data_IF_314390868254
#
_entry.id   IF_314390868254
#
_cell.length_a   1.000
_cell.length_b   1.000
_cell.length_c   1.000
_cell.angle_alpha   90.00
_cell.angle_beta   90.00
_cell.angle_gamma   90.00
#
_symmetry.space_group_name_H-M   'P 1'
#
loop_
_entity.id
_entity.type
_entity.pdbx_description
1 polymer ?
#
# COMPACT_ATOMS: atom_id res chain seq x y z
N UNK A 1 -17.55 9.68 -12.12
CA UNK A 1 -16.51 10.35 -10.82
C UNK A 1 -17.71 10.76 -10.16
N UNK A 2 -16.42 10.98 -8.97
CA UNK A 2 -16.89 11.56 -8.05
C UNK A 2 -16.93 13.14 -8.12
N UNK A 3 -17.73 13.55 -8.04
CA UNK A 3 -17.81 15.08 -8.50
C UNK A 3 -16.89 16.17 -7.32
N UNK A 4 -15.59 16.88 -8.50
CA UNK A 4 -14.95 17.73 -7.60
C UNK A 4 -13.42 16.82 -7.29
N UNK A 5 -13.43 15.36 -7.90
CA UNK A 5 -12.05 14.76 -7.03
C UNK A 5 -11.09 15.29 -8.07
N UNK A 6 -10.32 15.45 -6.96
CA UNK A 6 -8.57 15.59 -7.72
C UNK A 6 -7.74 14.84 -6.63
N UNK A 7 -6.73 14.06 -7.35
CA UNK A 7 -5.50 13.33 -6.62
C UNK A 7 -5.27 14.20 -5.67
N UNK A 8 -4.67 13.89 -4.60
CA UNK A 8 -4.27 14.74 -3.33
C UNK A 8 -2.44 15.11 -3.73
N UNK A 9 -2.19 14.25 -4.70
CA UNK A 9 -0.25 14.74 -4.96
C UNK A 9 -0.19 15.89 -6.28
N UNK A 10 -0.87 15.34 -7.61
CA UNK A 10 -0.87 15.78 -8.96
C UNK A 10 -2.25 16.92 -9.29
N UNK A 11 -3.26 16.64 -8.31
CA UNK A 11 -4.39 17.79 -8.54
C UNK A 11 -4.98 17.41 -9.45
N UNK A 12 -4.79 16.70 -10.42
CA UNK A 12 -5.23 15.90 -11.60
C UNK A 12 -6.85 14.55 -11.48
N UNK A 13 -7.95 14.58 -12.21
CA UNK A 13 -8.57 13.82 -12.30
C UNK A 13 -8.05 12.34 -12.15
N UNK A 14 -8.97 11.53 -12.50
CA UNK A 14 -8.82 9.34 -12.41
C UNK A 14 -7.94 9.72 -13.92
N UNK A 15 -6.94 8.50 -13.60
CA UNK A 15 -6.28 8.23 -14.84
C UNK A 15 -7.49 6.70 -15.31
N UNK A 16 -7.18 6.84 -16.28
CA UNK A 16 -7.42 4.93 -16.66
C UNK A 16 -6.71 3.88 -16.26
N UNK A 17 -5.75 4.12 -16.01
CA UNK A 17 -5.40 2.68 -15.72
C UNK A 17 -5.92 2.58 -13.74
N UNK A 18 -6.34 4.02 -12.67
CA UNK A 18 -6.74 3.78 -11.41
C UNK A 18 -8.14 3.40 -11.93
N UNK A 19 -9.17 3.79 -12.67
CA UNK A 19 -10.66 3.48 -13.62
C UNK A 19 -10.27 1.48 -13.91
N UNK A 20 -9.56 1.38 -14.40
CA UNK A 20 -8.91 -0.49 -14.53
C UNK A 20 -8.40 -1.08 -13.12
N UNK A 21 -8.07 -0.62 -12.33
CA UNK A 21 -7.43 -1.01 -11.04
C UNK A 21 -8.86 -1.47 -10.08
N UNK A 22 -9.78 0.22 -10.26
CA UNK A 22 -11.09 -0.05 -8.79
C UNK A 22 -11.55 -0.96 -9.58
N UNK A 23 -12.04 -1.21 -11.58
CA UNK A 23 -13.15 -2.76 -12.55
C UNK A 23 -12.64 -3.76 -12.00
N UNK A 24 -11.13 -3.85 -11.96
CA UNK A 24 -10.30 -5.39 -11.17
C UNK A 24 -11.03 -5.81 -9.88
N UNK A 25 -10.80 -5.30 -9.39
CA UNK A 25 -11.02 -5.21 -8.10
C UNK A 25 -12.50 -5.23 -7.41
N UNK A 26 -13.63 -4.51 -8.09
CA UNK A 26 -15.50 -4.38 -8.23
C UNK A 26 -15.96 -5.61 -8.40
N UNK A 27 -15.01 -6.66 -9.33
CA UNK A 27 -15.57 -7.85 -9.97
C UNK A 27 -15.55 -9.15 -8.90
N UNK A 28 -14.80 -8.92 -8.30
CA UNK A 28 -14.52 -9.81 -6.96
C UNK A 28 -15.31 -9.58 -5.65
N UNK A 29 -16.52 -8.37 -5.45
CA UNK A 29 -17.12 -8.08 -4.17
C UNK A 29 -18.27 -9.27 -3.82
N UNK A 30 -18.02 -10.45 -5.03
CA UNK A 30 -19.11 -11.12 -4.39
C UNK A 30 -19.01 -12.72 -3.39
N UNK A 31 -17.45 -12.38 -3.28
CA UNK A 31 -16.92 -13.95 -2.19
C UNK A 31 -15.94 -13.38 -1.40
N UNK A 32 -15.47 -14.33 -0.47
CA UNK A 32 -14.47 -14.36 0.18
C UNK A 32 -13.09 -14.14 -0.53
N UNK A 33 -12.33 -13.57 -0.54
CA UNK A 33 -10.84 -13.48 -1.63
C UNK A 33 -9.78 -12.48 -0.34
N UNK A 34 -8.80 -13.02 -1.18
CA UNK A 34 -7.25 -12.56 -1.21
C UNK A 34 -7.26 -11.38 -2.45
N UNK A 35 -7.17 -10.30 -2.49
CA UNK A 35 -6.43 -9.41 -3.58
C UNK A 35 -5.24 -9.15 -3.22
N UNK A 36 -4.48 -9.22 -4.10
CA UNK A 36 -3.19 -9.27 -4.52
C UNK A 36 -2.83 -8.11 -6.16
N UNK A 37 -2.05 -7.27 -5.68
CA UNK A 37 -1.84 -6.40 -7.00
C UNK A 37 -0.32 -7.55 -7.57
N UNK A 38 -0.26 -7.60 -8.76
CA UNK A 38 0.88 -8.57 -9.54
C UNK A 38 2.20 -8.02 -9.68
N UNK A 39 2.48 -6.91 -9.22
CA UNK A 39 3.48 -6.24 -8.80
C UNK A 39 4.66 -6.11 -7.16
N UNK A 40 3.96 -7.31 -6.36
CA UNK A 40 4.06 -7.23 -5.03
C UNK A 40 5.66 -8.25 -5.05
N UNK A 41 5.94 -8.22 -3.74
CA UNK A 41 6.84 -9.17 -3.30
C UNK A 41 6.06 -9.44 -1.87
N UNK A 42 6.31 -10.79 -1.62
CA UNK A 42 5.86 -11.85 -0.80
C UNK A 42 7.30 -11.87 0.91
N UNK A 43 6.70 -11.58 2.00
CA UNK A 43 7.45 -11.89 3.26
C UNK A 43 7.66 -13.50 3.20
N UNK A 44 8.57 -13.87 3.64
CA UNK A 44 8.96 -15.29 4.18
C UNK A 44 7.56 -15.98 4.85
N UNK A 45 7.26 -16.66 4.35
CA UNK A 45 6.31 -17.86 4.99
C UNK A 45 5.10 -16.98 4.84
N UNK A 46 4.41 -15.88 3.82
CA UNK A 46 3.32 -15.69 3.86
C UNK A 46 1.79 -16.62 4.18
N UNK A 47 2.33 -17.23 3.38
CA UNK A 47 0.93 -17.95 3.29
C UNK A 47 0.66 -18.49 4.94
N UNK A 48 1.46 -19.45 5.31
CA UNK A 48 1.35 -19.77 7.01
C UNK A 48 1.47 -18.75 8.35
N UNK A 49 1.91 -17.51 7.84
CA UNK A 49 1.60 -16.48 8.58
C UNK A 49 0.35 -15.66 8.55
N UNK A 50 -0.37 -15.53 6.78
CA UNK A 50 -1.85 -15.12 6.62
C UNK A 50 -2.47 -16.07 7.30
N UNK A 51 -2.14 -17.21 7.20
CA UNK A 51 -2.85 -18.40 8.09
C UNK A 51 -3.32 -18.48 9.24
N UNK A 52 -1.96 -18.47 9.99
CA UNK A 52 -2.19 -18.24 11.72
C UNK A 52 -2.71 -17.00 11.46
N UNK A 53 -3.10 -15.81 11.43
CA UNK A 53 -3.25 -14.16 11.50
C UNK A 53 -4.82 -14.31 11.07
N UNK A 54 -5.39 -14.96 10.26
CA UNK A 54 -6.72 -15.43 10.22
C UNK A 54 -7.28 -16.34 11.21
N UNK A 55 -6.61 -17.17 11.77
CA UNK A 55 -7.06 -18.20 12.84
C UNK A 55 -6.94 -17.53 13.94
N UNK A 56 -6.30 -16.47 14.56
CA UNK A 56 -6.40 -15.81 15.40
C UNK A 56 -7.72 -14.81 15.18
N UNK A 57 -7.66 -14.09 14.03
CA UNK A 57 -9.40 -13.30 13.93
C UNK A 57 -10.32 -14.21 14.25
N UNK A 58 -10.26 -15.72 13.72
CA UNK A 58 -11.38 -16.53 14.01
C UNK A 58 -11.30 -16.96 15.72
N UNK A 59 -10.35 -17.21 16.10
CA UNK A 59 -10.29 -17.57 17.93
C UNK A 59 -11.19 -16.18 18.61
N UNK A 60 -10.76 -15.00 18.33
CA UNK A 60 -11.23 -13.67 18.92
C UNK A 60 -12.57 -13.31 18.56
N UNK A 61 -13.11 -14.35 17.67
CA UNK A 61 -14.51 -13.70 17.02
C UNK A 61 -14.68 -12.32 17.10
N UNK A 62 -13.49 -11.58 15.84
CA UNK A 62 -13.33 -10.63 15.62
C UNK A 62 -14.51 -10.35 14.59
N UNK A 63 -15.26 -9.40 14.61
CA UNK A 63 -15.92 -8.69 13.51
C UNK A 63 -15.50 -7.98 12.65
N UNK A 64 -14.79 -8.44 11.33
CA UNK A 64 -13.99 -7.81 10.07
C UNK A 64 -14.91 -7.94 8.98
N UNK A 65 -14.54 -6.70 8.02
CA UNK A 65 -14.96 -6.72 7.02
C UNK A 65 -13.82 -6.61 5.97
N UNK A 66 -12.79 -6.18 6.07
CA UNK A 66 -11.13 -6.10 5.34
C UNK A 66 -10.01 -5.96 6.10
N UNK A 67 -9.00 -6.54 5.77
CA UNK A 67 -7.59 -6.75 6.29
C UNK A 67 -6.66 -6.44 5.89
N UNK A 68 -5.60 -5.68 5.44
CA UNK A 68 -4.52 -5.02 4.48
C UNK A 68 -3.71 -6.09 5.14
N UNK A 69 -2.89 -6.61 3.91
CA UNK A 69 -1.71 -7.41 3.71
C UNK A 69 -0.32 -6.87 3.86
N UNK A 70 -0.75 -5.65 3.26
CA UNK A 70 0.24 -4.91 1.80
C UNK A 70 -0.38 -3.23 1.93
N UNK A 71 0.13 -2.27 2.44
CA UNK A 71 -0.27 -1.05 2.12
C UNK A 71 1.39 -0.20 2.45
N UNK A 72 1.07 1.16 2.10
CA UNK A 72 1.89 1.87 2.22
C UNK A 72 1.12 2.90 3.50
N UNK A 73 1.78 2.98 4.72
CA UNK A 73 1.13 3.92 5.11
C UNK A 73 1.12 5.58 5.37
N UNK A 74 0.31 6.33 5.15
CA UNK A 74 0.50 7.94 4.82
C UNK A 74 0.31 8.45 6.62
N UNK A 75 -0.25 8.46 7.17
CA UNK A 75 -0.18 8.63 8.47
C UNK A 75 1.08 8.32 9.54
N UNK A 76 2.40 8.56 9.37
CA UNK A 76 3.47 7.82 10.24
C UNK A 76 3.94 8.81 11.41
N UNK A 77 2.99 10.03 11.31
CA UNK A 77 4.08 10.59 12.66
C UNK A 77 3.04 10.13 13.72
N UNK A 78 2.03 9.63 14.03
CA UNK A 78 0.91 9.07 14.77
C UNK A 78 1.15 6.90 15.44
N UNK A 79 1.61 6.13 15.83
CA UNK A 79 1.80 4.99 15.81
C UNK A 79 0.07 4.80 15.65
N UNK A 80 -0.18 3.39 14.77
CA UNK A 80 -1.37 2.60 14.91
C UNK A 80 -1.79 1.95 15.73
N UNK A 81 -3.25 2.10 16.15
CA UNK A 81 -3.49 1.49 17.67
C UNK A 81 -3.62 -0.21 17.50
N UNK A 82 -2.98 -1.05 18.10
CA UNK A 82 -3.07 -2.62 18.19
C UNK A 82 -4.91 -2.56 18.04
N UNK A 83 -5.10 -4.06 17.96
CA UNK A 83 -6.74 -4.37 17.74
C UNK A 83 -6.29 -5.43 19.17
N UNK A 84 -7.27 -5.28 20.01
CA UNK A 84 -7.21 -6.24 21.61
C UNK A 84 -7.88 -7.30 21.63
N UNK A 85 -7.28 -8.37 22.17
CA UNK A 85 -6.93 -9.65 21.40
C UNK A 85 -6.61 -10.44 20.88
N UNK A 86 -6.04 -9.67 19.24
CA UNK A 86 -5.46 -9.78 18.08
C UNK A 86 -4.16 -9.42 18.49
N UNK A 87 -2.92 -9.83 18.39
CA UNK A 87 -1.71 -9.56 18.62
C UNK A 87 -0.82 -8.81 17.36
N UNK A 88 -1.41 -9.13 16.05
CA UNK A 88 -1.12 -8.98 14.65
C UNK A 88 -1.81 -8.28 13.82
N UNK A 89 -2.88 -7.39 14.61
CA UNK A 89 -3.58 -6.48 13.90
C UNK A 89 -3.46 -5.12 14.31
N UNK A 90 -3.27 -4.12 13.34
CA UNK A 90 -4.17 -2.76 14.34
C UNK A 90 -5.31 -2.27 13.24
N UNK A 91 -5.39 -0.95 13.85
CA UNK A 91 -6.44 -0.24 13.17
C UNK A 91 -6.07 0.79 12.28
N UNK A 92 -5.67 0.49 11.01
CA UNK A 92 -5.36 1.26 9.60
C UNK A 92 -6.27 3.09 9.87
N UNK A 93 -4.86 3.85 9.91
CA UNK A 93 -5.13 5.02 8.62
C UNK A 93 -5.74 4.94 7.38
N UNK A 94 -5.23 7.09 7.52
CA UNK A 94 -4.98 6.74 5.90
C UNK A 94 -3.96 6.09 5.35
N UNK A 95 -4.43 5.38 4.09
CA UNK A 95 -3.21 4.52 3.08
C UNK A 95 -3.37 4.41 1.94
N UNK A 96 -2.10 4.08 1.27
CA UNK A 96 -1.67 4.09 -0.22
C UNK A 96 -1.39 2.62 -0.86
N UNK A 97 -1.00 2.81 -1.94
CA UNK A 97 -0.49 1.34 -2.81
C UNK A 97 -1.47 -0.04 -1.89
N UNK A 98 -2.65 -0.38 -2.33
CA UNK A 98 -3.36 -1.20 -1.51
C UNK A 98 -3.05 -2.52 -2.12
N UNK A 99 -2.29 -2.96 -2.03
CA UNK A 99 -0.81 -4.02 -2.65
C UNK A 99 -1.35 -5.57 -2.14
N UNK A 100 -2.36 -5.29 -1.20
CA UNK A 100 -3.12 -6.78 -1.24
C UNK A 100 -4.00 -6.31 0.22
N UNK A 101 -5.12 -6.99 0.13
CA UNK A 101 -5.82 -7.35 1.24
C UNK A 101 -7.00 -8.37 1.55
N UNK A 102 -7.25 -8.92 2.60
CA UNK A 102 -8.12 -10.10 2.35
C UNK A 102 -9.70 -9.54 3.06
N UNK A 103 -10.69 -9.56 2.12
CA UNK A 103 -12.38 -8.71 2.11
C UNK A 103 -12.75 -10.16 2.41
N UNK A 104 -13.94 -9.74 3.71
CA UNK A 104 -15.05 -10.49 4.10
C UNK A 104 -16.14 -10.38 2.71
N UNK A 105 -17.07 -11.46 2.57
CA UNK A 105 -18.41 -11.29 2.03
C UNK A 105 -19.05 -10.17 2.49
N UNK A 106 -19.08 -9.95 4.16
CA UNK A 106 -19.69 -8.44 4.10
C UNK A 106 -19.20 -7.16 4.08
N UNK A 107 -17.91 -7.33 4.59
CA UNK A 107 -17.44 -5.95 3.64
C UNK A 107 -17.28 -5.87 2.18
N UNK A 108 -17.36 -6.78 1.23
CA UNK A 108 -17.56 -7.00 -0.10
C UNK A 108 -19.12 -6.23 -0.11
N UNK A 109 -20.39 -6.47 0.30
CA UNK A 109 -21.81 -6.10 0.59
C UNK A 109 -21.90 -4.64 0.76
N UNK A 110 -20.91 -4.16 1.97
CA UNK A 110 -20.99 -3.22 2.31
C UNK A 110 -20.09 -1.76 1.18
N UNK A 111 -19.11 -2.49 0.58
CA UNK A 111 -18.46 -1.60 -0.29
C UNK A 111 -19.07 -1.30 -1.43
N UNK A 112 -20.26 -2.52 -1.88
CA UNK A 112 -21.10 -2.80 -3.26
C UNK A 112 -22.85 -2.00 -2.82
N UNK A 113 -23.01 -1.70 -1.58
CA UNK A 113 -23.95 -1.38 -1.18
C UNK A 113 -23.60 0.27 -1.11
N UNK A 114 -22.48 1.02 -1.26
CA UNK A 114 -22.09 2.52 -1.44
C UNK A 114 -22.49 2.70 -3.08
N UNK A 115 -22.38 2.12 -3.87
CA UNK A 115 -22.87 2.33 -5.29
C UNK A 115 -21.21 3.20 -5.77
N UNK A 116 -20.37 2.71 -5.66
CA UNK A 116 -19.14 3.31 -6.00
C UNK A 116 -18.78 3.93 -7.29
N UNK A 117 -19.40 2.50 -8.46
CA UNK A 117 -19.47 3.12 -10.15
C UNK A 117 -20.29 4.25 -9.98
N UNK A 118 -20.94 5.21 -9.38
CA UNK A 118 -21.76 5.95 -9.95
C UNK A 118 -21.19 7.29 -9.51
N UNK A 119 -19.78 7.26 -8.50
CA UNK A 119 -19.07 7.99 -7.77
C UNK A 119 -17.64 7.32 -7.61
N UNK A 120 -17.10 7.14 -8.80
CA UNK A 120 -15.75 6.64 -8.98
C UNK A 120 -14.67 7.07 -8.52
N UNK A 121 -13.76 6.60 -7.38
CA UNK A 121 -12.68 7.15 -6.57
C UNK A 121 -11.44 6.03 -6.98
N UNK A 122 -10.21 6.16 -6.75
CA UNK A 122 -9.32 5.33 -6.78
C UNK A 122 -9.42 4.37 -5.57
N UNK A 123 -8.81 2.97 -5.90
CA UNK A 123 -9.50 2.38 -4.58
C UNK A 123 -8.91 3.10 -2.93
N UNK A 124 -7.81 3.45 -3.37
CA UNK A 124 -7.01 4.08 -2.37
C UNK A 124 -7.55 5.20 -1.58
N UNK A 125 -8.92 6.10 -1.80
CA UNK A 125 -9.46 6.96 -1.58
C UNK A 125 -10.56 6.15 -1.08
N UNK A 126 -10.88 5.31 -1.80
CA UNK A 126 -12.75 4.78 -1.87
C UNK A 126 -11.95 4.00 -0.23
N UNK A 127 -11.01 2.81 -0.23
CA UNK A 127 -11.17 2.70 0.95
C UNK A 127 -11.60 2.89 2.25
N UNK A 128 -10.16 3.63 2.46
CA UNK A 128 -10.37 4.93 3.63
C UNK A 128 -11.52 5.05 3.83
N UNK A 129 -11.96 6.09 2.98
CA UNK A 129 -13.44 6.74 2.91
C UNK A 129 -14.49 5.91 3.96
N UNK A 130 -14.68 4.69 3.40
CA UNK A 130 -15.60 3.37 3.77
C UNK A 130 -14.96 2.85 5.14
N UNK A 131 -14.11 3.08 5.50
CA UNK A 131 -13.83 3.02 7.04
C UNK A 131 -13.23 4.40 7.63
N UNK A 132 -13.52 5.47 7.09
CA UNK A 132 -14.26 6.39 7.94
C UNK A 132 -12.66 7.14 8.51
N UNK A 133 -11.63 7.00 7.84
CA UNK A 133 -10.09 7.50 7.85
C UNK A 133 -9.49 8.26 7.09
N UNK A 134 -10.32 8.84 5.78
CA UNK A 134 -10.03 9.84 4.90
C UNK A 134 -9.84 10.99 5.16
N UNK A 135 -8.84 12.01 5.06
CA UNK A 135 -8.62 13.10 5.37
C UNK A 135 -9.64 14.30 4.98
N UNK A 136 -10.20 14.54 3.56
CA UNK A 136 -10.55 15.13 3.25
C UNK A 136 -12.52 15.00 3.34
N UNK A 137 -13.12 15.70 4.42
CA UNK A 137 -14.61 15.40 4.65
C UNK A 137 -15.36 15.98 3.09
N UNK A 138 -14.94 16.53 2.44
CA UNK A 138 -15.94 17.04 1.23
C UNK A 138 -15.98 15.63 0.34
N UNK A 139 -15.12 14.76 0.24
CA UNK A 139 -15.08 13.26 -0.64
C UNK A 139 -15.81 12.50 0.72
N UNK A 140 -15.74 12.24 1.99
CA UNK A 140 -16.54 11.62 2.35
C UNK A 140 -18.44 11.96 2.53
N UNK A 141 -18.49 13.06 2.52
CA UNK A 141 -20.09 13.18 2.42
C UNK A 141 -20.81 12.58 1.33
N UNK A 142 -20.19 12.21 0.23
CA UNK A 142 -21.16 11.55 -0.80
C UNK A 142 -20.82 9.76 -0.21
N UNK A 143 -20.42 9.72 0.54
CA UNK A 143 -20.53 8.32 1.13
C UNK A 143 -21.07 8.06 2.73
N UNK A 144 -22.17 8.61 2.99
CA UNK A 144 -22.84 8.98 4.45
C UNK A 144 -23.01 7.48 5.39
N UNK A 145 -22.40 6.45 5.02
CA UNK A 145 -22.53 4.71 5.35
C UNK A 145 -21.18 4.17 4.91
N UNK A 146 -20.77 4.51 6.06
CA UNK A 146 -19.22 4.66 6.46
C UNK A 146 -18.32 3.36 7.47
N UNK A 147 -19.40 2.25 7.60
CA UNK A 147 -19.08 1.24 8.33
C UNK A 147 -18.40 0.12 8.26
N UNK A 148 -17.23 0.11 7.33
CA UNK A 148 -16.29 -0.92 6.79
C UNK A 148 -15.41 -1.15 8.18
N UNK A 149 -15.60 -2.43 8.51
CA UNK A 149 -14.60 -2.50 9.83
C UNK A 149 -13.20 -3.12 8.79
N UNK A 150 -11.99 -2.10 9.11
CA UNK A 150 -11.02 -2.48 8.37
C UNK A 150 -9.86 -3.00 9.33
N UNK A 151 -8.60 -3.40 9.23
CA UNK A 151 -7.95 -3.75 10.32
C UNK A 151 -6.47 -3.68 8.96
N UNK A 152 -5.15 -3.79 9.82
CA UNK A 152 -3.90 -3.99 9.05
C UNK A 152 -2.81 -4.96 9.94
N UNK A 153 -2.38 -5.81 9.13
CA UNK A 153 -1.56 -6.99 9.47
C UNK A 153 -0.27 -5.94 10.20
N UNK A 154 0.43 -6.19 10.97
CA UNK A 154 1.45 -6.21 11.60
C UNK A 154 2.49 -6.90 12.37
N UNK A 155 3.55 -7.04 11.56
CA UNK A 155 4.52 -6.53 10.38
C UNK A 155 3.72 -6.69 9.17
N UNK A 156 4.04 -6.03 7.98
CA UNK A 156 3.34 -6.15 6.75
C UNK A 156 3.86 -7.54 5.81
N UNK A 157 2.66 -8.28 5.29
CA UNK A 157 3.27 -9.33 4.82
C UNK A 157 3.73 -9.38 3.02
N UNK A 158 3.03 -8.09 2.57
CA UNK A 158 3.59 -7.67 1.05
C UNK A 158 3.81 -6.79 1.37
N UNK A 159 4.86 -6.21 0.12
CA UNK A 159 5.89 -4.72 -0.19
C UNK A 159 5.70 -4.98 -1.55
N UNK A 160 5.76 -3.80 -2.37
CA UNK A 160 5.92 -3.48 -3.92
C UNK A 160 7.19 -4.41 -4.04
N UNK A 161 7.39 -4.53 -5.26
CA UNK A 161 8.67 -5.34 -6.05
C UNK A 161 9.50 -3.74 -5.86
N UNK A 162 8.76 -2.67 -6.61
CA UNK A 162 10.10 -1.29 -6.85
C UNK A 162 9.12 -0.18 -5.97
N UNK A 163 9.56 0.52 -5.33
CA UNK A 163 9.51 1.81 -4.61
C UNK A 163 9.28 2.99 -5.80
N UNK A 164 7.91 3.89 -5.79
CA UNK A 164 8.35 5.27 -6.32
C UNK A 164 9.43 5.46 -6.32
N UNK A 165 10.21 5.96 -7.50
CA UNK A 165 11.08 6.30 -7.44
C UNK A 165 12.75 5.66 -7.72
N UNK A 166 12.30 4.29 -7.70
CA UNK A 166 13.54 3.26 -7.81
C UNK A 166 13.82 2.89 -8.87
N UNK A 167 14.80 2.33 -9.44
CA UNK A 167 15.11 2.17 -10.77
C UNK A 167 14.23 0.68 -10.92
N UNK A 168 13.70 1.13 -12.42
CA UNK A 168 13.02 -0.28 -12.48
C UNK A 168 11.33 -0.48 -11.93
N UNK A 169 11.17 1.06 -11.49
CA UNK A 169 9.79 1.01 -11.11
C UNK A 169 8.77 1.61 -11.95
N UNK A 170 7.67 0.97 -12.44
CA UNK A 170 7.18 0.85 -13.35
C UNK A 170 5.29 0.80 -12.60
N UNK A 171 4.61 1.85 -13.45
CA UNK A 171 3.07 2.12 -12.68
C UNK A 171 1.94 1.62 -13.72
N UNK A 172 0.96 1.31 -14.21
CA UNK A 172 0.03 1.32 -15.28
C UNK A 172 -0.69 2.14 -14.89
N UNK A 173 -1.12 2.52 -13.35
CA UNK A 173 -2.14 3.25 -12.93
C UNK A 173 -1.63 4.92 -12.93
N UNK A 174 -0.51 5.18 -12.65
CA UNK A 174 0.43 6.88 -12.26
C UNK A 174 0.46 7.29 -13.81
N UNK A 175 0.97 6.13 -15.03
CA UNK A 175 1.78 6.16 -16.12
C UNK A 175 0.60 6.05 -17.17
N UNK A 176 -0.72 6.52 -17.03
CA UNK A 176 -1.56 6.34 -18.25
C UNK A 176 -1.79 8.06 -18.97
N UNK A 177 -2.97 7.76 -19.00
CA UNK A 177 -3.85 9.11 -19.60
C UNK A 177 -5.10 9.69 -18.68
N UNK A 178 -5.76 10.31 -18.64
CA UNK A 178 -6.47 11.08 -17.62
C UNK A 178 -7.80 10.40 -17.97
N UNK A 179 -8.71 10.29 -17.83
CA UNK A 179 -9.86 9.43 -17.50
C UNK A 179 -10.82 10.12 -19.08
N UNK A 180 -11.11 11.61 -19.27
CA UNK A 180 -11.70 12.63 -19.98
C UNK A 180 -11.23 13.33 -21.30
N UNK A 181 -9.44 12.90 -21.11
CA UNK A 181 -8.97 13.33 -22.52
C UNK A 181 -7.37 12.35 -22.27
N UNK A 182 -7.56 11.78 -23.69
CA UNK A 182 -6.55 10.68 -24.38
C UNK A 182 -5.11 11.38 -24.56
N UNK A 183 -5.41 12.67 -25.15
CA UNK A 183 -3.87 13.56 -25.65
C UNK A 183 -3.17 13.95 -23.93
N UNK A 184 -3.41 14.07 -23.00
CA UNK A 184 -3.23 14.16 -21.44
C UNK A 184 -2.23 12.82 -21.51
N UNK A 185 -1.15 12.52 -21.14
CA UNK A 185 -0.32 11.96 -20.65
C UNK A 185 -0.13 12.22 -19.10
N UNK A 186 -0.35 11.27 -18.12
CA UNK A 186 0.37 11.69 -17.02
C UNK A 186 2.11 10.48 -16.90
N UNK A 187 3.05 11.50 -16.70
CA UNK A 187 4.21 10.41 -16.41
C UNK A 187 4.99 11.37 -14.86
N UNK A 188 4.21 11.55 -14.35
CA UNK A 188 4.62 12.44 -12.87
C UNK A 188 5.19 11.37 -11.65
N UNK A 189 5.41 10.63 -12.27
CA UNK A 189 6.88 9.73 -10.97
C UNK A 189 7.89 10.13 -12.12
N UNK A 190 8.14 10.79 -12.88
CA UNK A 190 9.41 11.11 -12.92
C UNK A 190 9.61 12.68 -12.57
N UNK A 191 8.87 13.23 -13.13
CA UNK A 191 8.66 14.92 -12.02
C UNK A 191 8.74 14.87 -10.67
N UNK A 192 7.87 14.66 -9.87
CA UNK A 192 7.56 14.36 -8.88
C UNK A 192 8.41 13.93 -7.84
N UNK A 193 9.34 13.14 -8.65
CA UNK A 193 10.30 12.64 -7.85
C UNK A 193 11.55 13.63 -7.75
N UNK A 194 11.54 14.33 -8.73
CA UNK A 194 12.55 15.56 -7.93
C UNK A 194 12.35 16.65 -7.09
N UNK A 195 11.06 16.95 -6.81
CA UNK A 195 10.44 17.99 -5.95
C UNK A 195 10.12 17.32 -4.46
N UNK A 196 9.70 15.77 -4.40
CA UNK A 196 9.67 15.26 -3.40
C UNK A 196 11.52 14.98 -2.63
N UNK A 197 12.33 14.94 -3.56
CA UNK A 197 13.84 14.96 -2.81
C UNK A 197 14.23 16.68 -2.31
N UNK A 198 13.23 17.28 -2.61
CA UNK A 198 13.63 18.67 -1.78
C UNK A 198 12.68 18.94 -0.70
N UNK A 199 11.90 18.27 -0.82
CA UNK A 199 10.81 18.30 0.26
C UNK A 199 10.84 17.74 1.18
N UNK A 200 11.30 16.15 1.20
CA UNK A 200 11.83 15.66 2.26
C UNK A 200 12.52 15.85 3.06
N UNK A 201 14.14 16.49 2.74
CA UNK A 201 15.40 16.69 2.82
C UNK A 201 14.85 17.86 3.94
N UNK A 202 14.06 18.98 3.97
CA UNK A 202 13.91 20.10 4.58
C UNK A 202 12.75 19.44 5.70
N UNK A 203 11.89 18.73 5.59
CA UNK A 203 10.93 18.45 6.63
C UNK A 203 11.37 17.21 8.00
N UNK A 204 12.77 16.36 7.27
CA UNK A 204 13.28 15.27 8.11
C UNK A 204 14.15 15.14 8.79
N UNK A 205 15.19 16.36 8.53
CA UNK A 205 16.41 16.95 9.68
C UNK A 205 17.41 15.98 9.38
N UNK A 206 17.48 14.93 8.61
CA UNK A 206 17.68 13.47 8.60
C UNK A 206 19.46 13.84 7.77
N UNK A 207 20.50 13.97 8.83
CA UNK A 207 21.91 13.24 8.31
C UNK A 207 21.55 12.24 7.68
N UNK A 208 22.40 12.00 5.94
CA UNK A 208 22.81 10.58 6.22
C UNK A 208 23.66 9.94 6.79
N UNK A 209 23.28 8.50 7.40
CA UNK A 209 24.15 7.68 7.57
C UNK A 209 24.41 6.75 6.49
N UNK A 210 25.79 7.20 5.81
CA UNK A 210 26.23 6.46 5.21
C UNK A 210 26.98 5.15 5.21
N UNK A 211 26.35 4.17 3.99
CA UNK A 211 26.32 2.75 4.54
C UNK A 211 27.97 2.22 4.75
N UNK A 212 27.66 1.24 5.75
CA UNK A 212 28.88 0.51 6.22
C UNK A 212 29.43 -0.30 4.90
N UNK A 213 30.71 0.03 4.70
CA UNK A 213 31.13 -0.90 3.32
C UNK A 213 32.00 -2.01 3.52
N UNK A 214 31.58 -3.23 4.33
CA UNK A 214 32.24 -3.89 4.52
C UNK A 214 32.98 -4.44 3.88
N UNK A 215 34.23 -4.39 3.35
CA UNK A 215 35.66 -4.45 2.21
C UNK A 215 35.54 -6.38 2.72
N UNK A 216 35.70 -7.46 2.42
CA UNK A 216 36.33 -8.13 2.67
C UNK A 216 37.56 -8.24 1.71
N UNK A 217 38.65 -8.07 2.73
CA UNK A 217 40.23 -8.27 2.07
C UNK A 217 40.06 -9.92 2.29
N UNK A 218 40.74 -10.47 1.22
CA UNK A 218 41.08 -11.60 0.56
C UNK A 218 42.71 -11.23 1.05
N UNK A 219 43.12 -12.04 2.04
CA UNK A 219 44.49 -11.99 2.25
C UNK A 219 45.93 -12.60 1.08
N UNK A 220 46.24 -12.15 0.97
CA UNK A 220 47.57 -11.91 0.10
C UNK A 220 48.72 -13.33 0.41
N UNK A 221 48.90 -14.36 -0.29
CA UNK A 221 49.87 -15.16 0.11
C UNK A 221 51.03 -14.31 -0.07
N UNK A 222 52.01 -14.35 1.07
CA UNK A 222 53.35 -14.34 1.28
C UNK A 222 53.90 -15.51 1.07
N UNK A 223 54.50 -15.41 -0.06
CA UNK A 223 56.00 -16.51 0.12
C UNK A 223 56.76 -16.25 0.54
N UNK A 224 57.33 -16.88 1.72
CA UNK A 224 58.65 -17.13 2.68
C UNK A 224 58.99 -18.69 1.89
N UNK A 225 60.37 -18.52 1.80
CA UNK A 225 60.82 -20.05 1.81
C UNK A 225 61.13 -20.60 2.94
N UNK A 226 61.65 -22.16 2.65
CA UNK A 226 62.78 -23.10 3.26
C UNK A 226 63.01 -22.82 4.77
N UNK A 227 62.65 -23.59 5.52
CA UNK A 227 63.82 -24.79 5.99
C UNK A 227 62.43 -25.10 7.80
N UNK A 228 62.72 -26.46 7.50
CA UNK A 228 63.42 -27.68 8.40
C UNK A 228 62.96 -28.23 9.63
N UNK A 229 63.00 -29.30 9.56
CA UNK A 229 63.37 -29.76 10.95
C UNK A 229 62.31 -30.12 12.35
N UNK A 230 61.79 -31.40 12.48
CA UNK A 230 61.71 -32.31 13.67
C UNK A 230 60.06 -31.78 14.16
#
# INVERSE_FOLDING_TARGET
MLPGYKDPYSERVLTRGEIGCFLTQFTDYERFVLVLEDDVRFEPRFLSRLVAIMDNVMRADLDWDLIYVGRKRLQVKEPELWVKGVSNLVHPGYSYWTLGYVLSLQGAKKLLHAKPLNKMLPVDEFLPIMFNQHPKDEYMQYFPQRDLRAFSVEPLLLFPTHYTGEPGYFSDTETSTIWDDEAVETDWDRDGAKRRHEQETEELGFRAVAPHSVHHRVPDVAASGYRDEL
#
